data_IF_497301937242
#
_entry.id   IF_497301937242
#
_cell.length_a   1.000
_cell.length_b   1.000
_cell.length_c   1.000
_cell.angle_alpha   90.00
_cell.angle_beta   90.00
_cell.angle_gamma   90.00
#
_symmetry.space_group_name_H-M   'P 1'
#
loop_
_entity.id
_entity.type
_entity.pdbx_description
1 polymer ?
#
# COMPACT_ATOMS: atom_id res chain seq x y z
N UNK A 1 8.62 18.41 -1.22
CA UNK A 1 8.12 17.13 -2.45
C UNK A 1 6.83 17.12 -2.70
N UNK A 2 6.04 16.56 -3.48
CA UNK A 2 4.51 16.55 -4.10
C UNK A 2 4.55 14.94 -4.41
N UNK A 3 2.80 14.72 -3.62
CA UNK A 3 2.33 13.74 -4.33
C UNK A 3 2.81 13.20 -6.11
N UNK A 4 3.17 12.11 -5.87
CA UNK A 4 2.94 11.66 -7.45
C UNK A 4 1.64 10.91 -7.93
N UNK A 5 0.85 10.58 -7.48
CA UNK A 5 -0.39 10.23 -7.90
C UNK A 5 -1.81 11.10 -8.05
N UNK A 6 -1.75 12.00 -7.63
CA UNK A 6 -2.65 13.07 -7.36
C UNK A 6 -2.51 14.05 -8.37
N UNK A 7 -3.85 13.32 -9.67
CA UNK A 7 -3.84 14.16 -10.57
C UNK A 7 -3.40 13.61 -11.75
N UNK A 8 -2.84 12.28 -11.68
CA UNK A 8 -1.90 11.38 -12.40
C UNK A 8 -3.16 10.45 -13.09
N UNK A 9 -3.38 10.73 -14.67
CA UNK A 9 -4.58 9.74 -15.03
C UNK A 9 -5.64 10.36 -14.25
N UNK A 10 -6.02 11.36 -13.95
CA UNK A 10 -7.04 11.71 -13.06
C UNK A 10 -7.04 11.42 -11.96
N UNK A 11 -6.10 10.62 -11.31
CA UNK A 11 -6.37 10.19 -9.87
C UNK A 11 -6.64 11.16 -8.93
N UNK A 12 -7.68 10.89 -8.09
CA UNK A 12 -8.01 11.75 -7.17
C UNK A 12 -7.55 12.05 -5.68
N UNK A 13 -6.60 11.45 -5.41
CA UNK A 13 -6.00 11.12 -5.03
C UNK A 13 -4.22 11.26 -4.02
N UNK A 14 -4.15 11.49 -3.08
CA UNK A 14 -2.34 11.36 -2.71
C UNK A 14 -1.70 10.16 -2.85
N UNK A 15 -2.50 9.14 -1.71
CA UNK A 15 -1.82 7.82 -2.02
C UNK A 15 -3.14 6.93 -2.45
N UNK A 16 -3.06 5.59 -2.51
CA UNK A 16 -3.61 4.23 -2.68
C UNK A 16 -4.18 3.93 -1.48
N UNK A 17 -4.88 3.52 -1.29
CA UNK A 17 -5.45 2.37 0.01
C UNK A 17 -6.33 1.51 -0.43
N UNK A 18 -5.73 0.52 -0.05
CA UNK A 18 -6.71 -0.39 -0.56
C UNK A 18 -6.65 -1.91 0.26
N UNK A 19 -8.04 -2.04 0.82
CA UNK A 19 -8.28 -2.77 1.98
C UNK A 19 -8.93 -4.33 1.30
N UNK A 20 -8.36 -5.53 2.14
CA UNK A 20 -8.74 -6.58 1.92
C UNK A 20 -8.34 -7.38 0.24
N UNK A 21 -9.68 -7.40 -0.58
CA UNK A 21 -9.49 -7.89 -1.36
C UNK A 21 -9.22 -7.06 -2.71
N UNK A 22 -9.50 -5.39 -2.48
CA UNK A 22 -8.63 -4.78 -2.98
C UNK A 22 -6.87 -4.87 -3.69
N UNK A 23 -6.74 -5.12 -4.40
CA UNK A 23 -5.41 -5.73 -4.78
C UNK A 23 -4.44 -4.36 -4.37
N UNK A 24 -4.52 -3.34 -5.59
CA UNK A 24 -3.65 -2.04 -5.92
C UNK A 24 -4.45 -1.16 -6.43
N UNK A 25 -4.42 0.10 -6.56
CA UNK A 25 -4.82 1.44 -6.66
C UNK A 25 -6.02 1.26 -5.85
N UNK A 26 -6.63 1.21 -4.59
CA UNK A 26 -7.69 1.43 -3.81
C UNK A 26 -7.94 3.51 -3.75
N UNK A 27 -8.65 3.76 -4.33
CA UNK A 27 -9.32 5.11 -4.12
C UNK A 27 -10.11 5.56 -2.30
N UNK A 28 -8.89 6.18 -1.61
CA UNK A 28 -9.75 6.58 -0.70
C UNK A 28 -10.87 7.64 -0.25
N UNK A 29 -11.66 7.13 0.57
CA UNK A 29 -13.00 7.73 0.48
C UNK A 29 -13.57 7.82 2.04
N UNK A 30 -14.59 9.08 1.87
CA UNK A 30 -15.13 8.42 3.62
C UNK A 30 -16.34 7.07 3.15
N UNK A 31 -16.82 6.84 2.33
CA UNK A 31 -17.91 5.66 2.59
C UNK A 31 -16.87 4.35 3.11
N UNK A 32 -15.40 4.63 2.58
CA UNK A 32 -14.34 3.34 2.89
C UNK A 32 -14.05 3.40 4.64
N UNK A 33 -14.55 2.78 5.24
CA UNK A 33 -14.12 2.69 7.14
C UNK A 33 -13.49 1.21 7.20
N UNK A 34 -12.28 1.52 7.25
CA UNK A 34 -10.98 0.65 8.17
C UNK A 34 -11.86 0.18 8.94
N UNK A 35 -11.80 -1.46 9.22
CA UNK A 35 -12.50 -2.03 10.44
C UNK A 35 -11.23 -2.65 11.19
N UNK A 36 -11.46 -3.36 11.87
CA UNK A 36 -10.63 -4.08 13.07
C UNK A 36 -10.67 -5.56 11.97
N UNK A 37 -10.05 -5.89 11.84
CA UNK A 37 -9.46 -7.19 10.80
C UNK A 37 -9.15 -7.03 9.99
N UNK A 38 -9.08 -5.74 8.97
CA UNK A 38 -9.00 -5.42 7.61
C UNK A 38 -7.54 -5.61 7.66
N UNK A 39 -6.69 -6.08 6.36
CA UNK A 39 -5.69 -5.95 5.58
C UNK A 39 -5.63 -4.71 5.03
N UNK A 40 -4.69 -3.46 5.14
CA UNK A 40 -4.52 -2.45 4.56
C UNK A 40 -3.21 -2.50 3.78
N UNK A 41 -3.59 -1.41 2.48
CA UNK A 41 -2.28 -1.41 2.40
C UNK A 41 -2.01 0.03 1.62
N UNK A 42 -1.15 0.64 1.84
CA UNK A 42 -0.68 2.06 1.97
C UNK A 42 0.21 2.27 1.12
N UNK A 43 0.16 2.67 -0.20
CA UNK A 43 0.89 3.31 -1.18
C UNK A 43 1.09 4.28 -1.08
N UNK A 44 2.17 4.76 -1.43
CA UNK A 44 2.71 6.74 -1.71
C UNK A 44 3.52 6.56 -2.68
N UNK A 45 3.52 7.36 -3.47
CA UNK A 45 4.60 7.95 -4.02
C UNK A 45 4.93 10.07 -3.90
N UNK A 46 6.07 10.08 -3.81
CA UNK A 46 6.34 11.23 -3.56
C UNK A 46 7.76 11.87 -4.83
N UNK A 47 6.72 13.27 -5.19
CA UNK A 47 8.04 13.33 -6.54
C UNK A 47 8.93 14.98 -6.20
N UNK A 48 10.36 14.67 -6.18
CA UNK A 48 11.44 15.38 -5.81
C UNK A 48 12.60 15.82 -6.80
N UNK A 49 12.68 16.93 -7.04
CA UNK A 49 13.87 17.15 -7.79
C UNK A 49 13.55 16.01 -8.62
N UNK A 50 13.11 16.16 -9.76
CA UNK A 50 12.90 14.98 -10.63
C UNK A 50 12.92 13.58 -10.69
N UNK A 51 12.49 13.39 -9.58
CA UNK A 51 12.78 11.66 -9.15
C UNK A 51 11.27 11.53 -8.65
N UNK A 52 11.08 10.30 -8.89
CA UNK A 52 9.98 9.63 -7.83
C UNK A 52 10.28 8.75 -7.26
N UNK A 53 9.69 8.81 -5.66
CA UNK A 53 10.17 7.59 -5.08
C UNK A 53 8.46 6.88 -4.90
N UNK A 54 8.63 5.90 -4.71
CA UNK A 54 7.47 4.63 -4.81
C UNK A 54 7.57 4.09 -3.29
N UNK A 55 6.82 3.39 -2.15
CA UNK A 55 6.59 3.21 -1.23
C UNK A 55 5.11 2.79 -0.97
N UNK A 56 5.17 1.27 -0.76
CA UNK A 56 3.49 0.77 -0.23
C UNK A 56 4.15 -0.47 0.74
N UNK A 57 3.38 -0.37 1.76
CA UNK A 57 3.42 -0.74 3.15
C UNK A 57 1.89 -1.71 3.41
N UNK A 58 1.79 -3.11 3.84
CA UNK A 58 0.78 -3.40 4.68
C UNK A 58 0.58 -3.72 5.40
N UNK A 59 -0.90 -3.44 6.33
CA UNK A 59 -0.82 -3.67 7.83
C UNK A 59 -2.18 -4.57 7.80
N UNK A 60 -1.95 -5.25 9.43
CA UNK A 60 -3.16 -5.69 9.68
C UNK A 60 -3.98 -4.58 10.45
N UNK A 61 -5.39 -4.18 10.62
CA UNK A 61 -5.79 -3.22 11.46
C UNK A 61 -6.16 -4.01 12.82
N UNK A 62 -5.82 -4.03 13.99
CA UNK A 62 -6.06 -4.40 15.28
C UNK A 62 -5.99 -5.54 14.81
N UNK A 63 -6.59 -6.46 15.77
CA UNK A 63 -6.31 -8.53 15.64
C UNK A 63 -7.07 -8.58 14.42
N UNK A 64 -5.86 -9.45 13.43
CA UNK A 64 -6.60 -10.14 12.16
C UNK A 64 -6.68 -11.15 12.11
N UNK A 65 -7.03 -12.31 11.62
CA UNK A 65 -6.83 -13.57 11.21
C UNK A 65 -5.07 -14.24 11.51
N UNK A 66 -5.18 -15.19 11.79
CA UNK A 66 -3.49 -15.92 11.41
C UNK A 66 -3.53 -16.40 10.22
N UNK A 67 -3.98 -16.37 9.36
CA UNK A 67 -3.68 -16.75 8.15
C UNK A 67 -3.57 -15.18 7.02
N UNK A 68 -4.26 -14.18 7.69
CA UNK A 68 -3.99 -12.71 6.99
C UNK A 68 -2.44 -12.41 7.64
N UNK A 69 -2.31 -12.52 9.09
CA UNK A 69 -1.35 -12.71 9.89
C UNK A 69 0.14 -12.82 8.79
N UNK A 70 0.08 -14.46 8.76
CA UNK A 70 1.05 -15.31 8.17
C UNK A 70 1.22 -14.41 6.51
N UNK A 71 0.04 -14.37 5.43
CA UNK A 71 0.10 -13.49 4.62
C UNK A 71 1.09 -12.41 4.48
N UNK A 72 0.63 -11.42 5.16
CA UNK A 72 1.38 -10.52 5.21
C UNK A 72 3.11 -10.29 5.42
N UNK A 73 3.27 -11.50 6.58
CA UNK A 73 4.66 -11.69 6.91
C UNK A 73 5.01 -12.62 5.92
N UNK A 74 4.88 -13.32 4.87
CA UNK A 74 5.55 -14.09 4.06
C UNK A 74 5.39 -13.51 2.34
N UNK A 75 4.22 -12.17 2.31
CA UNK A 75 4.32 -11.38 1.49
C UNK A 75 6.36 -10.16 1.74
N UNK A 76 5.73 -9.62 2.75
CA UNK A 76 7.21 -8.86 3.10
C UNK A 76 8.72 -9.79 3.43
N UNK A 77 8.72 -11.46 3.43
CA UNK A 77 10.07 -11.94 3.29
C UNK A 77 10.05 -11.93 2.23
N UNK A 78 9.02 -12.30 1.06
CA UNK A 78 9.71 -12.49 -0.27
C UNK A 78 9.93 -11.34 -1.03
N UNK A 79 9.56 -9.93 -0.35
CA UNK A 79 10.07 -8.56 -0.84
C UNK A 79 11.52 -8.92 -0.61
N UNK A 80 11.79 -9.05 0.50
CA UNK A 80 13.56 -8.52 1.07
C UNK A 80 14.13 -10.30 0.20
N UNK A 81 13.54 -11.33 -0.04
CA UNK A 81 14.62 -12.24 -0.98
C UNK A 81 14.70 -11.63 -2.56
N UNK A 82 13.38 -11.02 -2.69
CA UNK A 82 13.62 -10.91 -3.94
C UNK A 82 15.07 -9.50 -4.32
N UNK A 83 14.98 -8.29 -3.23
CA UNK A 83 15.75 -7.44 -3.17
C UNK A 83 17.21 -7.99 -3.14
N UNK A 84 17.58 -9.09 -2.35
CA UNK A 84 18.54 -9.87 -2.08
C UNK A 84 19.07 -10.22 -3.27
N UNK A 85 18.62 -10.39 -4.14
CA UNK A 85 19.03 -11.27 -5.67
C UNK A 85 19.00 -9.63 -6.54
N UNK A 86 19.20 -8.90 -6.18
CA UNK A 86 19.59 -7.52 -7.18
C UNK A 86 21.08 -7.42 -6.31
N UNK A 87 21.82 -7.33 -7.92
CA UNK A 87 23.51 -7.17 -7.84
C UNK A 87 23.57 -5.84 -8.96
#
# INVERSE_FOLDING_TARGET
ATPSFKGYHGFPASICSSINNEVVHGIPNKRKVIRQGDVLKVDTGAYFEGFHGDSCITIGVGQVTPEAARLIQVAEEALYKGIEQVK
#
